data_IF_651192265351
#
_entry.id   IF_651192265351
#
_cell.length_a   1.000
_cell.length_b   1.000
_cell.length_c   1.000
_cell.angle_alpha   90.00
_cell.angle_beta   90.00
_cell.angle_gamma   90.00
#
_symmetry.space_group_name_H-M   'P 1'
#
loop_
_entity.id
_entity.type
_entity.pdbx_description
1 polymer ?
#
# COMPACT_ATOMS: atom_id res chain seq x y z
N UNK A 1 -28.86 -27.47 19.10
CA UNK A 1 -27.68 -27.85 17.95
C UNK A 1 -27.02 -26.23 17.58
N UNK A 2 -26.05 -25.79 18.78
CA UNK A 2 -25.73 -24.50 18.69
C UNK A 2 -24.55 -24.11 17.73
N UNK A 3 -24.49 -23.25 16.86
CA UNK A 3 -23.73 -23.19 15.75
C UNK A 3 -22.33 -21.88 16.32
N UNK A 4 -21.25 -22.31 16.90
CA UNK A 4 -20.15 -21.45 17.17
C UNK A 4 -19.85 -21.33 15.60
N UNK A 5 -20.04 -20.50 14.73
CA UNK A 5 -18.84 -20.25 13.11
C UNK A 5 -18.82 -18.82 13.33
N UNK A 6 -19.60 -17.85 13.50
CA UNK A 6 -19.83 -16.16 13.48
C UNK A 6 -18.65 -15.97 13.72
N UNK A 7 -18.30 -15.98 15.50
CA UNK A 7 -17.43 -15.63 15.69
C UNK A 7 -15.74 -15.27 15.23
N UNK A 8 -15.31 -16.99 14.88
CA UNK A 8 -14.53 -16.85 14.45
C UNK A 8 -14.01 -16.74 12.89
N UNK A 9 -15.27 -16.49 12.14
CA UNK A 9 -14.81 -15.77 10.65
C UNK A 9 -14.49 -14.24 10.73
N UNK A 10 -15.50 -13.98 11.54
CA UNK A 10 -14.95 -12.37 11.65
C UNK A 10 -13.85 -11.83 12.20
N UNK A 11 -13.40 -12.40 13.20
CA UNK A 11 -11.99 -11.95 13.52
C UNK A 11 -10.87 -12.22 12.04
N UNK A 12 -11.44 -13.87 11.48
CA UNK A 12 -10.29 -13.88 10.44
C UNK A 12 -10.23 -12.77 9.49
N UNK A 13 -11.57 -11.80 9.12
CA UNK A 13 -11.47 -11.18 7.97
C UNK A 13 -10.52 -9.75 8.08
N UNK A 14 -10.87 -9.20 9.44
CA UNK A 14 -10.25 -8.15 10.01
C UNK A 14 -8.55 -8.26 10.02
N UNK A 15 -8.03 -9.31 10.38
CA UNK A 15 -6.57 -9.76 10.52
C UNK A 15 -5.68 -9.96 9.12
N UNK A 16 -6.68 -10.89 8.09
CA UNK A 16 -6.60 -11.25 6.53
C UNK A 16 -6.28 -9.80 6.53
N UNK A 17 -6.96 -8.44 5.99
CA UNK A 17 -7.10 -6.81 5.68
C UNK A 17 -5.68 -6.49 6.09
N UNK A 18 -5.59 -6.52 7.47
CA UNK A 18 -4.97 -6.15 8.26
C UNK A 18 -3.17 -6.47 7.72
N UNK A 19 -3.39 -7.94 7.62
CA UNK A 19 -1.77 -8.46 7.15
C UNK A 19 -1.44 -8.30 5.44
N UNK A 20 -2.43 -8.13 4.91
CA UNK A 20 -2.84 -7.45 3.31
C UNK A 20 -2.17 -6.14 3.78
N UNK A 21 -2.69 -4.74 3.95
CA UNK A 21 -2.26 -3.93 4.51
C UNK A 21 -0.73 -3.56 4.93
N UNK A 22 -0.05 -4.30 5.93
CA UNK A 22 1.47 -4.71 6.07
C UNK A 22 2.04 -5.02 5.18
N UNK A 23 1.87 -6.18 4.26
CA UNK A 23 2.53 -5.93 3.18
C UNK A 23 2.71 -5.53 1.87
N UNK A 24 1.51 -4.45 1.99
CA UNK A 24 1.46 -3.62 0.53
C UNK A 24 2.66 -2.08 1.33
N UNK A 25 2.49 -2.08 2.72
CA UNK A 25 3.06 -0.96 3.17
C UNK A 25 4.62 -1.45 3.21
N UNK A 26 5.33 -2.77 3.39
CA UNK A 26 6.58 -3.17 3.66
C UNK A 26 7.30 -2.80 1.82
N UNK A 27 6.31 -3.43 0.86
CA UNK A 27 6.54 -3.05 -0.27
C UNK A 27 6.74 -1.73 -0.64
N UNK A 28 5.99 -0.95 -0.81
CA UNK A 28 5.68 0.95 -0.48
C UNK A 28 7.26 1.48 -0.08
N UNK A 29 7.52 0.95 1.37
CA UNK A 29 9.02 1.15 2.03
C UNK A 29 9.98 1.04 1.39
N UNK A 30 10.04 -0.58 0.50
CA UNK A 30 11.46 -0.94 -0.11
C UNK A 30 11.46 -0.45 -1.23
N UNK A 31 10.54 0.41 -1.92
CA UNK A 31 10.33 0.69 -2.88
C UNK A 31 10.05 0.06 -4.30
N UNK A 32 9.47 -1.01 -3.85
CA UNK A 32 8.94 -2.50 -4.53
C UNK A 32 7.65 -2.20 -4.63
N UNK A 33 7.06 -1.10 -5.48
CA UNK A 33 5.29 -1.24 -6.21
C UNK A 33 5.18 -2.14 -7.20
N UNK A 34 6.10 -2.26 -8.02
CA UNK A 34 5.40 -3.14 -9.10
C UNK A 34 5.32 -4.91 -8.50
N UNK A 35 5.24 -5.00 -7.29
CA UNK A 35 4.77 -6.52 -6.75
C UNK A 35 3.67 -6.25 -5.60
N UNK A 36 2.97 -4.86 -6.00
CA UNK A 36 1.95 -4.92 -5.02
C UNK A 36 0.58 -4.95 -5.40
N UNK A 37 0.37 -4.56 -6.67
CA UNK A 37 -0.89 -5.15 -7.45
C UNK A 37 -1.56 -6.45 -6.99
N UNK A 38 -1.10 -7.53 -6.89
CA UNK A 38 -1.76 -8.98 -6.51
C UNK A 38 -2.53 -8.37 -4.78
N UNK A 39 -1.78 -7.75 -4.11
CA UNK A 39 -1.90 -7.37 -2.53
C UNK A 39 -3.23 -6.58 -2.31
N UNK A 40 -3.31 -5.50 -3.53
CA UNK A 40 -4.06 -4.89 -3.73
C UNK A 40 -5.77 -4.91 -4.17
N UNK A 41 -5.89 -5.73 -5.25
CA UNK A 41 -6.49 -7.02 -5.67
C UNK A 41 -7.30 -7.61 -5.01
N UNK A 42 -6.75 -8.68 -3.88
CA UNK A 42 -6.68 -9.63 -3.17
C UNK A 42 -7.53 -8.44 -1.80
N UNK A 43 -7.07 -7.56 -1.64
CA UNK A 43 -7.06 -6.60 -0.64
C UNK A 43 -8.65 -5.86 -0.44
N UNK A 44 -9.22 -5.38 -2.17
CA UNK A 44 -10.55 -5.15 -2.58
C UNK A 44 -11.79 -6.00 -2.08
N UNK A 45 -10.87 -7.38 -2.79
CA UNK A 45 -11.78 -8.20 -3.00
C UNK A 45 -12.30 -8.75 -1.34
N UNK A 46 -11.20 -9.08 -0.45
CA UNK A 46 -11.53 -8.82 1.09
C UNK A 46 -12.42 -8.23 1.49
N UNK A 47 -11.96 -6.82 1.14
CA UNK A 47 -13.06 -5.86 2.17
C UNK A 47 -14.45 -6.16 1.46
N UNK A 48 -14.99 -6.00 0.25
CA UNK A 48 -16.09 -6.32 -0.38
C UNK A 48 -16.34 -7.46 0.30
N UNK A 49 -16.18 -8.72 0.25
CA UNK A 49 -16.38 -9.82 1.38
C UNK A 49 -16.78 -9.22 2.45
N UNK A 50 -16.17 -8.49 3.47
CA UNK A 50 -16.12 -8.55 4.27
C UNK A 50 -17.08 -7.30 4.87
N UNK A 51 -17.84 -6.74 4.17
CA UNK A 51 -18.63 -5.55 4.02
C UNK A 51 -20.16 -6.20 3.71
N UNK A 52 -19.74 -6.92 2.54
CA UNK A 52 -21.27 -8.18 2.46
C UNK A 52 -21.23 -8.50 3.10
N UNK A 53 -21.21 -9.32 4.04
CA UNK A 53 -21.13 -9.89 5.21
C UNK A 53 -22.28 -9.75 5.97
N UNK A 54 -23.03 -10.30 6.47
CA UNK A 54 -24.01 -10.37 7.29
C UNK A 54 -23.53 -9.45 9.04
N UNK A 55 -22.25 -10.02 9.36
CA UNK A 55 -21.65 -9.94 10.49
C UNK A 55 -20.12 -8.96 9.57
N UNK A 56 -20.92 -7.47 9.12
CA UNK A 56 -19.67 -6.54 8.71
C UNK A 56 -19.05 -6.28 9.29
N UNK A 57 -18.24 -5.26 8.98
CA UNK A 57 -17.14 -4.40 9.98
C UNK A 57 -18.16 -2.96 10.43
N UNK A 58 -17.83 -2.76 11.55
CA UNK A 58 -18.10 -1.50 12.50
C UNK A 58 -17.99 0.01 11.52
N UNK A 59 -18.20 0.75 12.09
CA UNK A 59 -17.90 1.99 11.00
C UNK A 59 -16.64 2.39 11.91
N UNK A 60 -16.37 2.49 13.06
CA UNK A 60 -14.78 2.18 13.67
C UNK A 60 -13.76 1.45 12.63
N UNK A 61 -14.38 0.26 12.52
CA UNK A 61 -13.34 -0.61 12.22
C UNK A 61 -13.02 -0.42 10.80
N UNK A 62 -14.17 0.58 9.38
CA UNK A 62 -13.39 0.60 8.23
C UNK A 62 -13.49 1.95 8.79
N UNK A 63 -13.44 3.01 9.54
CA UNK A 63 -12.23 4.26 9.45
C UNK A 63 -10.86 4.11 9.99
N UNK A 64 -10.82 2.94 10.80
CA UNK A 64 -9.39 2.48 11.35
C UNK A 64 -8.57 2.19 9.98
N UNK A 65 -9.26 0.81 9.11
CA UNK A 65 -8.75 0.66 7.70
C UNK A 65 -8.55 2.04 6.60
N UNK A 66 -9.50 2.53 6.57
CA UNK A 66 -9.37 3.62 5.85
C UNK A 66 -8.22 4.87 6.00
N UNK A 67 -8.04 5.48 7.31
CA UNK A 67 -7.18 5.84 7.77
C UNK A 67 -5.45 4.92 7.84
N UNK A 68 -5.33 3.77 7.33
CA UNK A 68 -4.18 3.19 7.25
C UNK A 68 -3.78 3.14 5.45
N UNK A 69 -4.89 2.97 4.93
CA UNK A 69 -4.62 3.13 3.40
C UNK A 69 -4.83 4.37 3.28
N UNK A 70 -4.69 5.27 3.47
CA UNK A 70 -4.33 6.59 3.06
C UNK A 70 -2.79 6.99 3.88
N UNK A 71 -2.46 6.43 5.02
CA UNK A 71 -1.08 6.74 5.38
C UNK A 71 0.10 5.73 4.49
N UNK A 72 -0.82 4.27 3.95
CA UNK A 72 0.47 4.29 2.73
C UNK A 72 0.15 4.98 1.34
N UNK A 73 -0.98 4.91 1.31
CA UNK A 73 -1.01 6.35 0.30
C UNK A 73 0.16 7.63 -0.29
N UNK A 74 -0.15 7.98 0.90
CA UNK A 74 0.86 9.62 1.47
C UNK A 74 2.34 8.63 1.32
N UNK A 75 3.18 7.69 2.32
CA UNK A 75 4.29 7.12 1.49
C UNK A 75 4.62 6.84 -0.05
N UNK A 76 3.46 5.81 -0.31
CA UNK A 76 4.35 5.99 -1.75
C UNK A 76 4.35 7.00 -2.78
N UNK A 77 3.12 7.94 -2.79
CA UNK A 77 3.32 9.04 -3.57
C UNK A 77 4.62 9.83 -2.85
N UNK A 78 5.31 10.19 -2.04
CA UNK A 78 6.69 10.55 -1.46
C UNK A 78 7.67 9.70 -1.55
N UNK A 79 7.42 8.71 -1.88
CA UNK A 79 9.04 7.80 -2.59
C UNK A 79 9.25 7.80 -4.12
N UNK A 80 7.79 8.37 -4.52
CA UNK A 80 7.88 8.39 -5.96
C UNK A 80 8.51 9.78 -6.48
N UNK A 81 8.05 10.56 -5.38
CA UNK A 81 8.20 12.46 -5.69
C UNK A 81 9.80 12.12 -5.63
N UNK A 82 10.51 11.66 -4.38
CA UNK A 82 11.86 11.57 -4.72
C UNK A 82 12.74 10.95 -5.06
N UNK A 83 12.23 9.64 -5.99
CA UNK A 83 12.63 8.83 -6.76
C UNK A 83 12.94 9.72 -8.50
N UNK A 84 11.66 10.47 -8.38
CA UNK A 84 11.67 11.55 -9.62
C UNK A 84 13.23 12.86 -9.28
N UNK A 85 13.25 13.13 -8.35
CA UNK A 85 13.88 14.02 -7.87
C UNK A 85 15.55 13.77 -8.20
N UNK A 86 15.57 12.45 -7.62
CA UNK A 86 16.95 12.09 -7.70
C UNK A 86 17.43 11.54 -9.17
N UNK A 87 16.69 11.58 -10.37
CA UNK A 87 17.11 11.13 -11.55
C UNK A 87 16.96 12.66 -12.20
N UNK A 88 16.35 13.52 -11.79
CA UNK A 88 16.66 15.08 -12.32
C UNK A 88 17.86 15.47 -11.78
N UNK A 89 18.08 15.30 -10.90
CA UNK A 89 19.10 15.97 -10.56
C UNK A 89 20.72 15.18 -11.17
N UNK A 90 20.94 14.08 -11.06
CA UNK A 90 21.37 13.00 -11.95
C UNK A 90 21.20 13.80 -13.38
N UNK A 91 19.98 13.86 -14.10
CA UNK A 91 20.40 14.54 -15.53
C UNK A 91 21.10 15.79 -15.70
N UNK A 92 20.96 16.48 -14.27
CA UNK A 92 21.73 17.66 -14.17
C UNK A 92 23.28 17.71 -13.84
N UNK A 93 23.34 16.43 -13.43
CA UNK A 93 24.90 16.16 -13.14
C UNK A 93 25.94 15.84 -14.54
N UNK A 94 24.42 14.74 -15.59
CA UNK A 94 25.69 14.35 -16.84
C UNK A 94 25.35 15.38 -17.63
N UNK A 95 24.83 16.90 -17.48
CA UNK A 95 24.91 17.57 -18.45
C UNK A 95 26.04 18.17 -18.23
N UNK A 96 26.64 18.39 -16.80
CA UNK A 96 27.73 19.18 -15.92
C UNK A 96 28.91 18.87 -16.60
N UNK A 97 28.85 17.44 -17.07
CA UNK A 97 30.12 16.59 -17.00
C UNK A 97 30.57 16.58 -18.46
N UNK A 98 29.26 16.37 -19.19
CA UNK A 98 29.53 17.03 -20.68
C UNK A 98 29.74 18.20 -20.61
N UNK A 99 29.17 19.15 -20.30
CA UNK A 99 30.02 20.83 -20.07
C UNK A 99 31.65 21.01 -19.94
N UNK A 100 32.37 19.93 -18.92
CA UNK A 100 33.38 20.35 -18.32
C UNK A 100 34.00 19.42 -19.67
N UNK A 101 33.49 17.93 -20.27
CA UNK A 101 34.42 17.28 -21.25
C UNK A 101 34.31 18.35 -22.43
N UNK A 102 33.91 19.15 -22.77
CA UNK A 102 33.93 19.63 -24.48
C UNK A 102 34.77 20.96 -23.94
N UNK A 103 34.49 21.64 -22.57
CA UNK A 103 35.69 22.45 -22.48
C UNK A 103 36.96 22.28 -22.25
N UNK A 104 37.69 20.92 -22.75
CA UNK A 104 38.70 20.52 -22.89
C UNK A 104 38.78 20.29 -24.09
#
# INVERSE_FOLDING_TARGET
MDSPTSSQQLTSHAEQIQTLLSNIEVLVNDNNADEAPPFLDTLNTKLKQWCENSEGPSAEQLELIQLRINTILVKANSAKNESSKAIIKHKKSGKAIKAYRAAK
#
